data_IF_543513377641
#
_entry.id   IF_543513377641
#
_cell.length_a   1.000
_cell.length_b   1.000
_cell.length_c   1.000
_cell.angle_alpha   90.00
_cell.angle_beta   90.00
_cell.angle_gamma   90.00
#
_symmetry.space_group_name_H-M   'P 1'
#
loop_
_entity.id
_entity.type
_entity.pdbx_description
1 polymer ?
#
# COMPACT_ATOMS: atom_id res chain seq x y z
N UNK A 1 4.83 -13.26 -39.23
CA UNK A 1 3.57 -13.87 -38.57
C UNK A 1 3.99 -15.05 -37.54
N UNK A 2 4.86 -15.42 -38.25
CA UNK A 2 5.36 -16.68 -37.12
C UNK A 2 5.86 -16.15 -35.89
N UNK A 3 6.54 -15.28 -35.56
CA UNK A 3 6.83 -15.04 -34.01
C UNK A 3 5.36 -14.58 -32.80
N UNK A 4 4.68 -14.23 -34.05
CA UNK A 4 2.82 -14.24 -32.66
C UNK A 4 2.45 -15.49 -32.76
N UNK A 5 2.67 -16.15 -33.71
CA UNK A 5 1.51 -17.79 -33.33
C UNK A 5 2.95 -18.26 -32.39
N UNK A 6 3.76 -18.36 -31.89
CA UNK A 6 4.97 -18.70 -31.05
C UNK A 6 4.19 -18.50 -30.42
N UNK A 7 4.78 -16.94 -29.70
CA UNK A 7 4.00 -16.09 -28.47
C UNK A 7 2.76 -16.71 -28.03
N UNK A 8 2.28 -16.67 -28.92
CA UNK A 8 0.47 -17.32 -28.18
C UNK A 8 0.39 -18.45 -28.51
N UNK A 9 0.82 -19.33 -28.47
CA UNK A 9 0.73 -20.88 -28.24
C UNK A 9 1.91 -21.43 -26.74
N UNK A 10 2.84 -20.49 -27.03
CA UNK A 10 3.82 -20.79 -25.55
C UNK A 10 3.13 -19.97 -24.34
N UNK A 11 2.61 -19.08 -24.25
CA UNK A 11 1.51 -18.02 -23.58
C UNK A 11 0.18 -19.04 -23.04
N UNK A 12 -0.61 -19.91 -23.79
CA UNK A 12 -1.81 -20.50 -23.54
C UNK A 12 -1.28 -21.57 -23.08
N UNK A 13 -0.27 -22.35 -22.60
CA UNK A 13 0.62 -23.37 -22.24
C UNK A 13 1.47 -23.05 -20.89
N UNK A 14 0.60 -22.69 -19.43
CA UNK A 14 0.96 -22.29 -18.24
C UNK A 14 1.85 -23.06 -17.56
N UNK A 15 2.96 -23.44 -17.32
CA UNK A 15 3.89 -23.97 -16.52
C UNK A 15 3.69 -24.16 -15.16
N UNK A 16 3.39 -25.62 -15.17
CA UNK A 16 2.65 -26.40 -13.97
C UNK A 16 3.43 -26.71 -13.07
N UNK A 17 4.78 -26.74 -13.60
CA UNK A 17 5.75 -27.60 -12.66
C UNK A 17 6.05 -27.41 -11.04
N UNK A 18 6.33 -28.48 -10.53
CA UNK A 18 6.33 -28.52 -8.88
C UNK A 18 7.14 -26.89 -8.53
N UNK A 19 8.22 -27.05 -9.10
CA UNK A 19 9.44 -26.37 -8.53
C UNK A 19 9.31 -24.91 -8.90
N UNK A 20 8.37 -24.45 -10.01
CA UNK A 20 7.75 -23.44 -10.16
C UNK A 20 7.03 -22.69 -9.68
N UNK A 21 5.56 -23.80 -9.27
CA UNK A 21 4.40 -23.17 -8.55
C UNK A 21 5.45 -22.56 -7.26
N UNK A 22 6.17 -23.63 -6.48
CA UNK A 22 6.96 -22.88 -5.41
C UNK A 22 7.32 -21.46 -5.55
N UNK A 23 8.22 -21.18 -6.51
CA UNK A 23 8.66 -20.25 -6.92
C UNK A 23 7.30 -18.59 -6.75
N UNK A 24 6.30 -19.39 -7.48
CA UNK A 24 5.04 -18.63 -7.31
C UNK A 24 4.57 -18.16 -6.21
N UNK A 25 4.40 -19.08 -5.46
CA UNK A 25 3.98 -19.44 -4.01
C UNK A 25 5.14 -18.24 -3.33
N UNK A 26 6.21 -18.27 -3.22
CA UNK A 26 6.99 -17.70 -2.50
C UNK A 26 7.13 -16.08 -3.05
N UNK A 27 6.84 -15.90 -4.01
CA UNK A 27 6.26 -14.38 -5.01
C UNK A 27 5.33 -14.03 -4.22
N UNK A 28 3.89 -14.55 -3.86
CA UNK A 28 2.38 -14.40 -4.19
C UNK A 28 2.65 -13.84 -2.34
N UNK A 29 3.47 -14.68 -1.72
CA UNK A 29 3.75 -14.40 -0.43
C UNK A 29 4.39 -13.12 -0.07
N UNK A 30 5.74 -12.51 -0.51
CA UNK A 30 6.21 -11.40 -0.66
C UNK A 30 5.83 -10.08 -1.01
N UNK A 31 4.23 -10.48 -1.94
CA UNK A 31 3.24 -9.27 -2.53
C UNK A 31 2.60 -9.06 -1.64
N UNK A 32 2.16 -9.84 -0.26
CA UNK A 32 1.01 -10.16 0.38
C UNK A 32 1.06 -9.33 1.33
N UNK A 33 2.60 -10.02 2.13
CA UNK A 33 3.61 -9.04 3.12
C UNK A 33 4.51 -7.86 3.02
N UNK A 34 3.93 -7.43 1.67
CA UNK A 34 4.36 -5.94 1.30
C UNK A 34 3.36 -5.30 1.10
N UNK A 35 2.20 -5.95 0.95
CA UNK A 35 1.13 -5.55 1.09
C UNK A 35 0.58 -4.45 2.41
N UNK A 36 0.33 -5.83 3.21
CA UNK A 36 0.01 -6.07 4.37
C UNK A 36 0.60 -5.14 5.48
N UNK A 37 2.03 -5.15 5.71
CA UNK A 37 2.85 -4.99 6.07
C UNK A 37 2.43 -2.81 6.06
N UNK A 38 3.09 -2.56 4.64
CA UNK A 38 3.09 -1.27 4.04
C UNK A 38 1.74 -0.19 4.66
N UNK A 39 0.45 -1.23 4.31
CA UNK A 39 -0.64 -0.54 4.94
C UNK A 39 -0.93 -0.86 6.72
N UNK A 40 -0.21 -1.16 7.43
CA UNK A 40 -0.31 -1.23 8.49
C UNK A 40 0.42 -0.25 8.90
N UNK A 41 2.01 -0.04 8.19
CA UNK A 41 2.83 0.82 8.76
C UNK A 41 2.14 2.34 8.84
N UNK A 42 1.37 2.45 7.35
CA UNK A 42 1.21 3.57 7.50
C UNK A 42 -0.32 3.83 7.58
N UNK A 43 -0.93 3.11 8.44
CA UNK A 43 -2.38 3.36 9.24
C UNK A 43 -1.36 3.46 10.49
N UNK A 44 -0.78 3.35 10.98
CA UNK A 44 0.00 3.93 12.62
C UNK A 44 0.62 4.72 12.59
N UNK A 45 1.22 5.36 11.22
CA UNK A 45 1.99 6.44 11.06
C UNK A 45 1.03 7.81 10.76
N UNK A 46 0.20 7.46 10.25
CA UNK A 46 -0.84 8.48 10.04
C UNK A 46 -1.87 8.63 10.68
N UNK A 47 -2.02 7.93 12.13
CA UNK A 47 -3.17 8.04 13.19
C UNK A 47 -2.73 8.83 14.01
N UNK A 48 -1.02 9.39 14.65
CA UNK A 48 -0.92 10.67 15.13
C UNK A 48 -0.71 11.73 14.26
N UNK A 49 0.13 11.04 13.44
CA UNK A 49 0.02 12.54 11.99
C UNK A 49 -1.36 13.59 11.95
N UNK A 50 -2.36 12.64 11.51
CA UNK A 50 -3.71 13.22 11.45
C UNK A 50 -4.39 13.98 12.85
N UNK A 51 -3.87 13.50 14.13
CA UNK A 51 -3.94 14.58 15.00
C UNK A 51 -3.53 15.74 15.35
N UNK A 52 -1.91 15.62 15.02
CA UNK A 52 -0.91 16.72 14.70
C UNK A 52 -1.33 17.79 13.65
N UNK A 53 -1.54 17.08 12.59
CA UNK A 53 -2.08 18.06 11.08
C UNK A 53 -3.28 18.79 11.49
N UNK A 54 -4.38 18.55 12.20
CA UNK A 54 -5.31 19.16 12.31
C UNK A 54 -5.00 20.63 12.83
N UNK A 55 -4.41 20.97 13.74
CA UNK A 55 -2.94 22.27 14.52
C UNK A 55 -1.87 23.04 13.53
N UNK A 56 -1.71 22.24 12.25
CA UNK A 56 -0.10 22.13 11.45
C UNK A 56 -0.42 22.41 10.13
N UNK A 57 -0.68 23.22 9.76
CA UNK A 57 -0.44 23.52 8.22
C UNK A 57 0.31 22.85 6.97
N UNK A 58 1.83 23.01 7.70
CA UNK A 58 3.19 22.32 6.82
C UNK A 58 3.11 21.18 6.99
N UNK A 59 2.22 20.57 8.18
CA UNK A 59 2.02 18.65 8.06
C UNK A 59 0.82 18.36 6.50
N UNK A 60 -0.31 19.31 6.84
CA UNK A 60 -0.99 18.83 5.60
C UNK A 60 -0.39 19.31 4.28
N UNK A 61 0.82 20.39 3.75
CA UNK A 61 1.15 20.32 2.33
C UNK A 61 2.21 18.80 2.09
N UNK A 62 2.83 18.15 3.81
CA UNK A 62 3.94 17.49 3.21
C UNK A 62 2.48 16.27 2.86
N UNK A 63 1.79 15.82 3.44
CA UNK A 63 0.25 14.73 3.24
C UNK A 63 0.52 15.16 1.71
N UNK A 64 0.04 16.19 1.06
CA UNK A 64 -0.14 16.42 -0.25
C UNK A 64 0.68 16.33 -1.13
N UNK A 65 2.07 16.70 -0.45
CA UNK A 65 3.28 15.99 -1.32
C UNK A 65 3.64 14.79 -1.71
N UNK A 66 3.38 13.92 -0.16
CA UNK A 66 3.52 12.49 -0.25
C UNK A 66 2.54 11.87 -1.25
N UNK A 67 1.23 12.30 -1.42
CA UNK A 67 0.42 11.22 -1.87
C UNK A 67 0.08 11.85 -3.77
N UNK A 68 0.84 13.40 -4.04
CA UNK A 68 1.33 13.05 -5.47
C UNK A 68 2.19 13.34 -5.95
N UNK A 69 2.99 12.74 -5.46
CA UNK A 69 4.16 11.13 -6.30
C UNK A 69 3.52 10.12 -6.68
N UNK A 70 3.30 9.24 -7.93
CA UNK A 70 2.77 8.01 -7.95
C UNK A 70 4.12 7.06 -6.79
N UNK A 71 3.24 5.96 -6.50
CA UNK A 71 4.18 4.83 -5.63
C UNK A 71 5.03 4.32 -6.77
N UNK A 72 5.29 4.32 -7.83
CA UNK A 72 6.14 3.84 -8.64
C UNK A 72 7.91 4.86 -8.45
N UNK A 73 7.36 5.75 -8.51
CA UNK A 73 8.73 7.01 -8.22
C UNK A 73 9.20 6.85 -6.98
N UNK A 74 8.79 6.80 -5.56
CA UNK A 74 8.91 6.17 -4.60
C UNK A 74 9.47 4.84 -4.62
N UNK A 75 9.41 3.79 -5.10
CA UNK A 75 9.98 2.35 -5.19
C UNK A 75 11.10 2.82 -6.05
N UNK A 76 10.98 3.10 -7.15
CA UNK A 76 12.23 3.37 -8.39
C UNK A 76 13.42 4.26 -7.33
N UNK A 77 13.42 4.96 -6.67
CA UNK A 77 14.25 6.00 -5.65
C UNK A 77 14.63 5.39 -4.98
N UNK A 78 13.59 4.51 -3.72
CA UNK A 78 14.14 3.27 -2.57
C UNK A 78 14.90 2.38 -3.09
N UNK A 79 14.55 1.53 -4.38
CA UNK A 79 15.50 0.43 -4.67
C UNK A 79 17.05 0.70 -4.89
N UNK A 80 17.00 2.54 -5.69
CA UNK A 80 18.19 2.62 -6.15
C UNK A 80 18.78 3.18 -4.59
N UNK A 81 18.63 3.49 -3.55
CA UNK A 81 19.00 3.75 -2.16
C UNK A 81 18.91 2.46 -1.37
N UNK A 82 18.13 1.52 -1.09
CA UNK A 82 18.15 0.62 -0.22
C UNK A 82 18.25 -0.93 -0.45
N UNK A 83 18.61 -0.55 -2.25
CA UNK A 83 18.81 -1.94 -3.16
C UNK A 83 17.06 -2.51 -3.59
N UNK A 84 17.57 -3.86 -4.28
CA UNK A 84 16.23 -4.60 -4.84
C UNK A 84 15.93 -5.17 -4.20
N UNK A 85 14.78 -5.14 -4.07
CA UNK A 85 13.79 -6.47 -3.08
C UNK A 85 12.67 -5.61 -2.41
N UNK A 86 11.63 -7.04 -1.54
CA UNK A 86 10.58 -6.05 -1.07
C UNK A 86 10.53 -4.62 0.24
N UNK A 87 11.65 -4.65 1.09
CA UNK A 87 11.97 -3.77 1.95
C UNK A 87 11.79 -2.39 0.80
N UNK A 88 12.29 -2.24 -0.29
CA UNK A 88 12.08 -0.96 -0.74
C UNK A 88 10.60 -1.02 -1.37
N UNK A 89 9.97 -1.34 -1.79
CA UNK A 89 8.41 -2.04 -2.06
C UNK A 89 7.54 -1.03 -0.71
N UNK A 90 7.67 -1.91 0.35
CA UNK A 90 7.53 -1.77 1.73
C UNK A 90 7.38 -0.43 2.16
N UNK A 91 8.50 0.07 1.67
CA UNK A 91 8.78 1.69 2.41
C UNK A 91 8.05 2.18 1.39
N UNK A 92 8.27 2.36 0.09
CA UNK A 92 6.79 3.63 -1.21
C UNK A 92 6.41 2.82 -0.71
N UNK A 93 5.38 2.01 -0.93
CA UNK A 93 4.19 2.03 -0.39
C UNK A 93 3.30 2.52 0.86
N UNK A 94 4.43 2.58 1.80
CA UNK A 94 3.90 3.19 3.43
C UNK A 94 4.41 4.86 3.44
N UNK A 95 5.16 5.45 2.41
CA UNK A 95 5.03 6.70 2.46
C UNK A 95 4.25 7.14 1.51
N UNK A 96 3.81 6.90 0.36
CA UNK A 96 2.86 7.06 -0.58
C UNK A 96 1.43 6.75 0.35
N UNK A 97 1.01 5.66 0.87
CA UNK A 97 -0.06 5.38 1.91
C UNK A 97 -0.10 5.97 2.75
N UNK A 98 0.48 6.62 3.69
CA UNK A 98 0.41 7.38 4.85
C UNK A 98 0.09 9.11 4.39
N UNK A 99 0.41 8.77 3.52
CA UNK A 99 0.46 10.65 2.92
C UNK A 99 -0.99 10.58 2.68
N UNK A 100 -1.62 9.75 1.74
CA UNK A 100 -3.29 9.35 1.58
C UNK A 100 -4.28 8.86 2.66
N UNK A 101 -3.79 8.16 3.82
CA UNK A 101 -4.64 7.94 4.96
C UNK A 101 -4.27 8.89 5.89
N UNK A 102 -3.16 9.82 6.27
CA UNK A 102 -3.46 11.00 7.30
C UNK A 102 -3.91 12.34 6.32
N UNK A 103 -4.11 12.41 5.52
CA UNK A 103 -5.10 13.10 4.48
C UNK A 103 -6.47 12.63 5.04
N UNK A 104 -7.12 11.42 4.54
CA UNK A 104 -8.62 11.06 5.19
C UNK A 104 -8.83 10.95 6.48
N UNK A 105 -7.73 11.15 7.25
CA UNK A 105 -7.93 10.64 8.86
C UNK A 105 -8.24 12.67 9.12
N UNK A 106 -7.42 13.30 8.84
CA UNK A 106 -7.87 14.59 9.11
C UNK A 106 -9.16 14.98 8.92
N UNK A 107 -9.78 15.03 7.27
CA UNK A 107 -11.08 15.78 7.09
C UNK A 107 -11.64 14.73 7.63
N UNK A 108 -11.48 13.66 8.14
CA UNK A 108 -12.77 12.65 9.02
C UNK A 108 -13.17 13.52 10.51
N UNK A 109 -11.73 13.55 11.07
CA UNK A 109 -11.70 14.09 12.29
C UNK A 109 -12.00 15.69 11.70
N UNK A 110 -12.02 16.58 11.34
CA UNK A 110 -12.72 17.70 11.01
C UNK A 110 -14.22 17.85 10.57
N UNK A 111 -14.90 16.53 9.69
CA UNK A 111 -16.01 16.65 9.36
C UNK A 111 -16.90 16.21 10.59
N UNK A 112 -16.29 15.39 12.01
CA UNK A 112 -16.78 14.53 12.88
C UNK A 112 -17.69 15.58 13.76
N UNK A 113 -18.83 15.39 14.43
CA UNK A 113 -19.55 15.42 15.31
C UNK A 113 -19.05 16.13 16.83
N UNK A 114 -18.56 17.12 17.15
CA UNK A 114 -17.82 17.64 18.06
C UNK A 114 -18.22 17.24 19.38
N UNK A 115 -19.84 17.54 19.20
CA UNK A 115 -20.62 17.58 20.59
C UNK A 115 -20.42 16.81 21.78
N UNK A 116 -20.24 15.40 21.57
CA UNK A 116 -19.97 14.74 22.42
C UNK A 116 -18.06 14.88 23.02
N UNK A 117 -17.17 15.31 22.09
CA UNK A 117 -16.22 15.65 22.82
C UNK A 117 -16.12 16.98 24.03
N UNK A 118 -17.10 17.49 23.04
CA UNK A 118 -17.44 19.04 24.06
C UNK A 118 -17.76 18.82 25.33
N UNK A 119 -18.87 17.87 25.30
CA UNK A 119 -19.92 17.73 26.34
C UNK A 119 -18.76 17.19 27.85
N UNK A 120 -18.06 16.26 27.23
CA UNK A 120 -16.55 15.63 28.10
C UNK A 120 -16.10 16.52 28.59
N UNK A 121 -15.30 17.78 28.12
CA UNK A 121 -14.78 18.69 28.29
C UNK A 121 -15.49 19.52 29.62
N UNK A 122 -16.42 20.09 29.27
CA UNK A 122 -17.76 20.56 29.68
C UNK A 122 -18.18 20.30 31.17
N UNK A 123 -17.94 18.86 30.85
CA UNK A 123 -18.16 17.21 32.51
C UNK A 123 -16.51 17.70 33.22
N UNK A 124 -15.23 18.50 32.64
CA UNK A 124 -14.17 18.47 33.88
C UNK A 124 -12.85 17.34 32.75
N UNK A 125 -13.23 16.52 31.59
CA UNK A 125 -12.34 15.54 31.05
C UNK A 125 -11.68 16.17 30.70
N UNK A 126 -10.19 16.00 30.97
CA UNK A 126 -9.09 16.31 30.13
C UNK A 126 -9.26 16.03 28.39
N UNK A 127 -8.08 16.90 27.73
CA UNK A 127 -8.08 17.11 26.58
C UNK A 127 -7.97 15.30 25.74
N UNK A 128 -7.10 14.54 26.15
CA UNK A 128 -6.53 13.31 25.72
C UNK A 128 -7.83 12.22 25.82
N UNK A 129 -8.75 12.35 27.11
CA UNK A 129 -10.14 11.71 27.72
C UNK A 129 -11.25 12.06 26.68
N UNK A 130 -11.46 13.07 26.32
CA UNK A 130 -12.47 13.08 25.84
C UNK A 130 -12.03 13.22 24.19
N UNK A 131 -10.89 13.26 23.42
CA UNK A 131 -10.75 12.61 22.44
C UNK A 131 -10.94 10.86 22.41
N UNK A 132 -10.66 10.41 22.83
CA UNK A 132 -10.49 9.00 22.75
C UNK A 132 -12.01 8.51 23.36
N UNK A 133 -12.71 9.18 24.22
CA UNK A 133 -13.72 8.56 24.37
C UNK A 133 -15.38 9.67 23.65
N UNK A 134 -14.64 11.14 23.55
CA UNK A 134 -15.94 11.48 22.70
C UNK A 134 -15.84 11.43 20.97
N UNK A 135 -14.33 11.60 20.47
CA UNK A 135 -14.34 11.64 19.07
C UNK A 135 -14.12 10.47 18.53
N UNK A 136 -13.27 9.55 18.91
CA UNK A 136 -12.43 8.39 18.42
C UNK A 136 -13.30 7.53 18.05
N UNK A 137 -14.28 7.40 18.73
CA UNK A 137 -15.34 5.76 18.60
C UNK A 137 -16.24 6.23 17.77
N UNK A 138 -16.63 7.64 17.05
CA UNK A 138 -17.21 8.10 15.84
C UNK A 138 -16.21 7.90 14.79
N UNK A 139 -15.20 8.55 14.92
CA UNK A 139 -14.49 8.31 13.00
C UNK A 139 -13.37 7.02 12.79
N UNK A 140 -13.38 5.99 14.33
CA UNK A 140 -12.85 4.98 14.22
C UNK A 140 -12.59 3.77 12.87
N UNK A 141 -14.19 3.69 13.13
CA UNK A 141 -15.29 2.97 11.80
C UNK A 141 -14.48 3.33 10.40
N UNK A 142 -14.70 4.49 9.97
CA UNK A 142 -14.19 5.13 8.82
C UNK A 142 -13.01 5.02 8.86
N UNK A 143 -11.76 5.33 9.59
CA UNK A 143 -10.58 5.13 9.96
C UNK A 143 -10.14 3.68 9.64
N UNK A 144 -10.80 3.05 9.79
CA UNK A 144 -10.70 1.32 9.59
C UNK A 144 -11.16 1.07 7.89
N UNK A 145 -12.06 1.41 7.99
CA UNK A 145 -12.90 1.54 6.54
C UNK A 145 -11.83 1.53 5.50
N UNK A 146 -11.14 3.17 5.47
CA UNK A 146 -9.85 3.52 4.34
C UNK A 146 -9.12 3.08 4.80
N UNK A 147 -8.01 2.07 5.62
CA UNK A 147 -7.08 1.59 5.89
C UNK A 147 -7.30 0.17 4.92
N UNK A 148 -8.23 -0.60 5.42
CA UNK A 148 -9.11 -1.82 4.58
C UNK A 148 -8.57 -1.82 2.91
N UNK A 149 -9.63 -0.56 2.69
CA UNK A 149 -9.38 -0.28 1.19
C UNK A 149 -8.02 -0.10 0.35
N UNK A 150 -7.50 0.67 1.10
CA UNK A 150 -6.24 1.19 1.42
C UNK A 150 -5.31 -0.04 0.52
N UNK A 151 -5.07 -1.16 1.93
CA UNK A 151 -4.58 -2.46 1.74
C UNK A 151 -5.13 -2.98 0.14
N UNK A 152 -6.60 -3.20 -0.23
CA UNK A 152 -6.65 -3.88 -1.18
C UNK A 152 -6.11 -2.75 -2.54
N UNK A 153 -5.72 -1.84 -2.09
CA UNK A 153 -5.11 -1.19 -3.29
C UNK A 153 -3.65 -1.24 -3.33
N UNK A 154 -3.05 -1.38 -2.15
CA UNK A 154 -1.66 -1.96 -1.62
C UNK A 154 -1.22 -3.04 -2.42
N UNK A 155 -2.39 -3.94 -2.37
CA UNK A 155 -2.11 -4.83 -2.64
C UNK A 155 -1.69 -5.33 -4.64
N UNK A 156 -2.87 -4.78 -5.31
CA UNK A 156 -2.60 -4.04 -6.51
C UNK A 156 -1.13 -3.35 -6.91
N UNK A 157 -1.03 -2.58 -6.12
CA UNK A 157 0.49 -1.52 -6.26
C UNK A 157 1.40 -2.31 -6.34
N UNK A 158 1.87 -3.24 -4.83
CA UNK A 158 2.78 -4.05 -4.83
C UNK A 158 3.48 -4.78 -5.87
N UNK A 159 2.20 -5.72 -6.33
CA UNK A 159 2.49 -6.17 -8.02
C UNK A 159 3.16 -5.73 -8.93
N UNK A 160 2.59 -4.44 -9.28
CA UNK A 160 3.19 -3.53 -10.35
C UNK A 160 4.72 -2.93 -9.98
N UNK A 161 4.61 -2.54 -8.39
CA UNK A 161 6.24 -2.49 -8.27
C UNK A 161 7.24 -3.27 -8.18
N UNK A 162 7.12 -4.66 -8.44
CA UNK A 162 8.18 -5.68 -8.78
C UNK A 162 8.58 -5.66 -9.94
N UNK A 163 8.07 -4.71 -10.96
CA UNK A 163 8.32 -4.35 -12.41
C UNK A 163 9.99 -3.57 -12.17
N UNK A 164 9.64 -2.60 -10.96
CA UNK A 164 11.11 -1.91 -10.93
C UNK A 164 11.69 -2.68 -9.86
N UNK A 165 11.78 -3.98 -9.70
CA UNK A 165 12.76 -4.45 -8.56
C UNK A 165 12.05 -4.33 -7.10
N UNK A 166 11.12 -4.08 -6.69
CA UNK A 166 10.85 -4.01 -5.22
C UNK A 166 10.00 -5.52 -5.03
N UNK A 167 10.54 -6.75 -5.58
CA UNK A 167 10.20 -7.47 -5.16
C UNK A 167 9.17 -8.40 -5.38
N UNK A 168 8.46 -9.47 -4.71
CA UNK A 168 6.93 -10.29 -5.24
C UNK A 168 6.85 -10.95 -6.54
N UNK A 169 6.10 -11.08 -6.41
CA UNK A 169 5.36 -11.47 -7.94
C UNK A 169 5.16 -10.73 -9.74
N UNK A 170 5.27 -9.40 -9.36
CA UNK A 170 5.61 -8.65 -10.13
C UNK A 170 7.19 -8.60 -11.33
N UNK A 171 7.90 -8.54 -10.06
CA UNK A 171 9.47 -9.05 -10.51
C UNK A 171 9.93 -10.14 -10.88
N UNK A 172 8.75 -11.22 -10.72
CA UNK A 172 9.15 -12.50 -11.30
C UNK A 172 8.67 -12.64 -12.70
N UNK A 173 7.52 -11.77 -12.91
CA UNK A 173 6.60 -11.65 -13.99
C UNK A 173 7.62 -11.45 -15.06
N UNK A 174 8.58 -9.70 -14.73
CA UNK A 174 9.37 -8.89 -15.15
C UNK A 174 10.49 -9.97 -15.82
N UNK A 175 11.11 -10.62 -14.83
CA UNK A 175 12.06 -11.97 -15.58
C UNK A 175 11.90 -12.67 -16.19
N UNK A 176 10.49 -13.15 -15.84
CA UNK A 176 10.06 -14.36 -16.94
C UNK A 176 9.87 -13.81 -18.13
N UNK A 177 9.06 -12.55 -18.33
CA UNK A 177 8.51 -11.70 -19.76
C UNK A 177 10.21 -11.31 -20.56
N UNK A 178 11.03 -10.95 -19.65
CA UNK A 178 13.04 -10.08 -20.37
C UNK A 178 13.59 -11.42 -20.54
N UNK A 179 13.10 -12.70 -20.00
CA UNK A 179 14.02 -14.06 -20.40
C UNK A 179 13.20 -14.92 -21.58
N UNK A 180 12.30 -14.44 -22.32
CA UNK A 180 10.79 -15.01 -23.35
C UNK A 180 10.97 -16.38 -22.52
N UNK A 181 10.26 -16.34 -21.54
CA UNK A 181 9.30 -17.01 -20.91
C UNK A 181 8.01 -17.05 -20.52
N UNK A 182 7.32 -17.57 -21.88
CA UNK A 182 6.24 -17.07 -21.75
C UNK A 182 4.98 -18.00 -21.08
N UNK A 183 5.29 -19.28 -21.17
CA UNK A 183 4.82 -20.24 -19.99
C UNK A 183 4.62 -20.04 -18.66
N UNK A 184 5.80 -19.16 -18.70
CA UNK A 184 5.84 -19.37 -16.61
C UNK A 184 5.35 -17.42 -16.40
N UNK A 185 5.43 -16.81 -17.69
CA UNK A 185 4.59 -15.26 -17.50
C UNK A 185 3.23 -15.55 -17.56
N UNK A 186 2.43 -16.27 -18.26
CA UNK A 186 1.34 -17.03 -18.29
C UNK A 186 0.90 -17.45 -16.70
N UNK A 187 1.51 -18.31 -16.26
CA UNK A 187 1.37 -19.01 -14.70
C UNK A 187 1.21 -17.99 -13.50
N UNK A 188 2.41 -16.94 -14.07
CA UNK A 188 1.88 -15.74 -12.71
C UNK A 188 1.18 -14.46 -13.75
N UNK A 189 0.73 -14.41 -14.21
CA UNK A 189 -0.28 -13.81 -14.33
C UNK A 189 -1.62 -13.96 -14.12
N UNK A 190 -1.98 -15.21 -13.93
CA UNK A 190 -2.89 -15.83 -13.47
C UNK A 190 -3.28 -16.29 -11.92
N UNK A 191 -1.66 -16.27 -11.39
CA UNK A 191 -1.21 -15.82 -10.13
C UNK A 191 -1.64 -14.60 -9.74
N UNK A 192 -1.76 -13.60 -9.75
CA UNK A 192 -2.08 -12.12 -9.90
C UNK A 192 -3.26 -11.99 -9.65
#
# INVERSE_FOLDING_TARGET
LGGLGQFIGEFLQPDWSPPFLLTVGTGLLDTVQMALLSTLLSALLALPLACLARHCWPLRLLFNLLRSVPELIFASLLVIAVGLGPVAGILALTLHTTGVLARLFVETLENADQAPRLALQLSGAGRIASFWYGLFPLVSRQWLAYSLYRGEMNLRAATILGVVGAGGLGQQLYVSLSLFRYDQASTLILAI
#
